data_IF_208449191471
#
_entry.id   IF_208449191471
#
_cell.length_a   1.000
_cell.length_b   1.000
_cell.length_c   1.000
_cell.angle_alpha   90.00
_cell.angle_beta   90.00
_cell.angle_gamma   90.00
#
_symmetry.space_group_name_H-M   'P 1'
#
loop_
_entity.id
_entity.type
_entity.pdbx_description
1 polymer ?
#
# COMPACT_ATOMS: atom_id res chain seq x y z
N UNK A 1 -103.28 -43.66 40.43
CA UNK A 1 -104.51 -44.72 40.45
C UNK A 1 -105.07 -43.23 39.88
N UNK A 2 -105.58 -42.84 38.31
CA UNK A 2 -106.10 -41.64 38.22
C UNK A 2 -107.37 -42.80 37.04
N UNK A 3 -108.59 -42.42 37.01
CA UNK A 3 -109.64 -43.25 36.55
C UNK A 3 -109.79 -43.39 35.08
N UNK A 4 -110.05 -44.08 34.61
CA UNK A 4 -110.10 -44.52 32.67
C UNK A 4 -111.38 -44.75 32.69
N UNK A 5 -112.25 -43.30 32.52
CA UNK A 5 -113.62 -43.38 32.09
C UNK A 5 -114.11 -43.54 30.53
N UNK A 6 -113.95 -44.55 30.14
CA UNK A 6 -114.43 -44.92 28.77
C UNK A 6 -115.69 -44.00 28.00
N UNK A 7 -114.82 -43.44 27.06
CA UNK A 7 -115.70 -42.89 25.74
C UNK A 7 -116.00 -43.57 24.92
N UNK A 8 -117.60 -43.58 24.00
CA UNK A 8 -117.58 -43.76 22.91
C UNK A 8 -116.82 -43.41 21.85
N UNK A 9 -117.52 -44.44 20.98
CA UNK A 9 -116.91 -43.46 19.36
C UNK A 9 -118.13 -42.45 18.98
N UNK A 10 -117.41 -41.34 19.16
CA UNK A 10 -118.17 -40.11 18.45
C UNK A 10 -118.67 -40.58 17.53
N UNK A 11 -119.89 -39.78 17.38
CA UNK A 11 -120.33 -39.80 15.35
C UNK A 11 -120.33 -38.56 14.90
N UNK A 12 -119.40 -38.97 13.71
CA UNK A 12 -119.77 -38.20 12.12
C UNK A 12 -119.09 -36.96 12.33
N UNK A 13 -118.75 -36.32 13.26
CA UNK A 13 -118.01 -34.98 13.19
C UNK A 13 -116.91 -34.58 12.12
N UNK A 14 -117.82 -33.58 11.55
CA UNK A 14 -117.08 -33.20 10.43
C UNK A 14 -115.04 -32.59 10.28
N UNK A 15 -114.65 -33.81 10.38
CA UNK A 15 -112.84 -33.16 10.23
C UNK A 15 -113.01 -32.04 9.38
N UNK A 16 -112.24 -30.81 10.14
CA UNK A 16 -111.46 -29.49 9.50
C UNK A 16 -109.93 -29.16 10.18
N UNK A 17 -109.62 -28.52 9.41
CA UNK A 17 -108.04 -28.64 9.49
C UNK A 17 -107.70 -26.70 9.73
N UNK A 18 -107.88 -27.08 11.00
CA UNK A 18 -107.75 -25.36 11.59
C UNK A 18 -106.57 -24.48 11.32
N UNK A 19 -105.58 -25.24 10.60
CA UNK A 19 -104.27 -24.72 9.89
C UNK A 19 -104.29 -24.49 8.31
N UNK A 20 -103.58 -23.51 7.84
CA UNK A 20 -103.24 -23.59 6.62
C UNK A 20 -102.19 -25.22 6.16
N UNK A 21 -102.56 -25.52 4.90
CA UNK A 21 -101.89 -27.07 4.55
C UNK A 21 -100.53 -27.27 4.54
N UNK A 22 -99.59 -27.19 5.29
CA UNK A 22 -97.81 -27.49 5.47
C UNK A 22 -97.83 -27.91 3.86
N UNK A 23 -96.69 -26.77 3.63
CA UNK A 23 -95.72 -26.76 2.19
C UNK A 23 -95.42 -28.09 1.47
N UNK A 24 -95.00 -29.08 2.38
CA UNK A 24 -94.46 -30.26 1.85
C UNK A 24 -95.92 -30.90 1.33
N UNK A 25 -96.84 -31.06 2.23
CA UNK A 25 -98.37 -31.61 2.09
C UNK A 25 -99.28 -31.14 0.72
N UNK A 26 -99.28 -29.76 0.66
CA UNK A 26 -99.80 -29.12 -0.56
C UNK A 26 -98.67 -29.37 -1.70
N UNK A 27 -97.69 -29.23 -1.85
CA UNK A 27 -96.86 -29.83 -3.20
C UNK A 27 -96.94 -31.50 -3.56
N UNK A 28 -97.40 -32.52 -2.34
CA UNK A 28 -97.74 -33.29 -2.97
C UNK A 28 -99.54 -33.49 -3.13
N UNK A 29 -100.16 -33.01 -2.37
CA UNK A 29 -101.39 -32.82 -3.03
C UNK A 29 -101.69 -32.62 -4.33
N UNK A 30 -101.05 -31.14 -5.06
CA UNK A 30 -100.81 -30.53 -6.29
C UNK A 30 -100.45 -31.67 -7.16
N UNK A 31 -99.45 -32.52 -6.90
CA UNK A 31 -98.84 -33.62 -7.74
C UNK A 31 -100.33 -34.86 -7.88
N UNK A 32 -100.67 -35.24 -6.80
CA UNK A 32 -102.22 -35.90 -6.66
C UNK A 32 -103.27 -35.67 -7.63
N UNK A 33 -103.80 -34.29 -7.73
CA UNK A 33 -104.53 -33.54 -8.42
C UNK A 33 -104.22 -33.43 -10.08
N UNK A 34 -102.53 -32.98 -10.24
CA UNK A 34 -102.45 -33.10 -11.85
C UNK A 34 -102.44 -33.98 -12.45
N UNK A 35 -102.05 -35.20 -11.84
CA UNK A 35 -102.38 -36.38 -12.11
C UNK A 35 -103.72 -36.93 -12.96
N UNK A 36 -104.54 -36.94 -11.41
CA UNK A 36 -105.72 -37.29 -11.61
C UNK A 36 -106.32 -36.15 -12.86
N UNK A 37 -105.79 -35.25 -12.99
CA UNK A 37 -106.76 -34.11 -13.37
C UNK A 37 -105.95 -34.88 -15.22
N UNK A 38 -105.16 -35.63 -15.52
CA UNK A 38 -105.10 -36.37 -16.35
C UNK A 38 -106.34 -36.98 -17.27
N UNK A 39 -106.97 -37.64 -15.69
CA UNK A 39 -108.17 -38.74 -16.65
C UNK A 39 -109.30 -38.00 -16.52
N UNK A 40 -109.65 -36.53 -16.51
CA UNK A 40 -111.12 -35.89 -16.45
C UNK A 40 -111.50 -35.13 -17.78
N UNK A 41 -112.76 -35.52 -18.00
CA UNK A 41 -113.02 -34.85 -19.01
C UNK A 41 -113.11 -32.77 -18.72
N UNK A 42 -113.48 -32.26 -19.65
CA UNK A 42 -113.64 -30.27 -19.14
C UNK A 42 -115.08 -30.26 -18.29
N UNK A 43 -116.02 -31.21 -18.62
CA UNK A 43 -116.77 -30.70 -18.08
C UNK A 43 -116.83 -31.44 -16.41
N UNK A 44 -116.46 -32.10 -16.13
CA UNK A 44 -116.04 -32.73 -14.82
C UNK A 44 -115.15 -31.35 -14.01
N UNK A 45 -114.44 -30.84 -15.05
CA UNK A 45 -113.71 -29.82 -14.37
C UNK A 45 -114.04 -28.57 -13.62
N UNK A 46 -113.45 -28.18 -12.29
CA UNK A 46 -114.22 -26.70 -11.85
C UNK A 46 -114.24 -25.81 -12.59
N UNK A 47 -114.59 -24.66 -13.03
CA UNK A 47 -114.59 -23.49 -13.84
C UNK A 47 -113.60 -23.07 -14.12
N UNK A 48 -112.89 -22.56 -12.72
CA UNK A 48 -111.52 -22.24 -12.65
C UNK A 48 -110.25 -22.66 -13.58
N UNK A 49 -110.43 -24.48 -13.00
CA UNK A 49 -109.31 -25.19 -13.68
C UNK A 49 -109.64 -25.29 -15.24
N UNK A 50 -110.76 -25.19 -16.07
CA UNK A 50 -110.64 -25.80 -17.41
C UNK A 50 -109.82 -25.18 -18.03
N UNK A 51 -109.02 -23.58 -18.21
CA UNK A 51 -108.45 -23.24 -18.39
C UNK A 51 -106.93 -24.12 -19.07
N UNK A 52 -106.64 -24.41 -17.60
CA UNK A 52 -105.54 -25.48 -17.40
C UNK A 52 -105.54 -26.49 -17.96
N UNK A 53 -106.83 -27.18 -18.47
CA UNK A 53 -106.98 -28.76 -19.16
C UNK A 53 -105.94 -28.94 -20.40
N UNK A 54 -105.54 -27.92 -20.70
CA UNK A 54 -104.90 -27.69 -22.43
C UNK A 54 -103.14 -27.82 -22.07
N UNK A 55 -102.73 -27.83 -20.85
CA UNK A 55 -101.78 -28.14 -20.54
C UNK A 55 -100.65 -29.67 -20.10
N UNK A 56 -99.58 -29.25 -20.83
CA UNK A 56 -98.70 -30.83 -20.34
C UNK A 56 -98.59 -31.00 -18.73
N UNK A 57 -98.84 -32.16 -18.17
CA UNK A 57 -98.82 -32.14 -17.01
C UNK A 57 -97.88 -31.79 -16.03
N UNK A 58 -96.54 -31.42 -16.38
CA UNK A 58 -95.53 -31.15 -15.52
C UNK A 58 -95.57 -29.24 -15.58
N UNK A 59 -96.45 -28.48 -16.56
CA UNK A 59 -96.72 -27.20 -16.86
C UNK A 59 -98.51 -27.30 -15.72
N UNK A 60 -99.52 -28.13 -15.61
CA UNK A 60 -100.16 -28.15 -15.05
C UNK A 60 -99.33 -27.60 -13.38
N UNK A 61 -99.27 -28.72 -12.59
CA UNK A 61 -98.66 -28.76 -11.38
C UNK A 61 -97.88 -27.26 -11.21
N UNK A 62 -96.73 -26.91 -11.98
CA UNK A 62 -96.29 -25.42 -12.26
C UNK A 62 -97.31 -24.14 -12.00
N UNK A 63 -98.42 -24.56 -13.00
CA UNK A 63 -98.98 -22.97 -13.23
C UNK A 63 -100.81 -23.15 -12.55
N UNK A 64 -100.99 -24.27 -12.69
CA UNK A 64 -102.71 -24.96 -11.90
C UNK A 64 -101.96 -24.89 -10.72
N UNK A 65 -100.66 -25.08 -9.71
CA UNK A 65 -100.81 -25.61 -8.41
C UNK A 65 -101.77 -24.83 -7.29
N UNK A 66 -102.09 -23.68 -7.24
CA UNK A 66 -102.73 -22.82 -6.13
C UNK A 66 -104.12 -22.93 -6.66
N UNK A 67 -104.37 -22.86 -8.12
CA UNK A 67 -105.89 -23.16 -8.46
C UNK A 67 -106.46 -24.40 -8.00
N UNK A 68 -105.45 -25.35 -8.18
CA UNK A 68 -105.77 -27.36 -7.39
C UNK A 68 -105.95 -27.45 -6.10
N UNK A 69 -105.16 -26.96 -5.38
CA UNK A 69 -104.89 -26.83 -3.96
C UNK A 69 -106.54 -26.10 -3.66
N UNK A 70 -107.20 -25.14 -4.05
CA UNK A 70 -108.32 -24.19 -3.70
C UNK A 70 -109.59 -24.99 -4.45
N UNK A 71 -109.39 -25.92 -5.40
CA UNK A 71 -110.68 -26.37 -5.73
C UNK A 71 -110.47 -27.96 -5.33
N UNK A 72 -109.42 -28.49 -4.57
CA UNK A 72 -109.75 -29.90 -4.16
C UNK A 72 -110.55 -29.39 -2.36
N UNK A 73 -110.15 -28.35 -1.67
CA UNK A 73 -110.99 -27.46 -0.64
C UNK A 73 -112.44 -27.09 -1.00
N UNK A 74 -112.49 -26.11 -1.61
CA UNK A 74 -113.76 -25.93 -1.98
C UNK A 74 -115.09 -27.03 -2.99
N UNK A 75 -114.39 -28.21 -3.81
CA UNK A 75 -115.29 -28.25 -4.60
C UNK A 75 -115.24 -30.28 -3.91
N UNK A 76 -116.31 -30.69 -3.38
CA UNK A 76 -116.32 -31.98 -3.00
C UNK A 76 -116.84 -32.88 -4.19
N UNK A 77 -117.17 -32.71 -5.44
CA UNK A 77 -117.47 -33.40 -6.20
C UNK A 77 -115.89 -33.56 -7.18
N UNK A 78 -115.20 -32.20 -7.03
CA UNK A 78 -113.89 -32.93 -7.79
C UNK A 78 -112.91 -33.37 -6.67
N UNK A 79 -113.16 -33.23 -5.47
CA UNK A 79 -111.91 -34.08 -4.76
C UNK A 79 -112.80 -34.93 -5.21
N UNK A 80 -113.87 -35.69 -4.58
CA UNK A 80 -114.28 -36.98 -4.68
C UNK A 80 -113.70 -37.65 -5.93
N UNK A 81 -114.05 -37.22 -7.77
CA UNK A 81 -112.83 -37.62 -8.71
C UNK A 81 -111.37 -37.90 -8.67
N UNK A 82 -111.20 -37.19 -7.54
CA UNK A 82 -109.78 -36.78 -7.92
C UNK A 82 -109.66 -38.41 -6.21
N UNK A 83 -110.15 -38.37 -5.44
CA UNK A 83 -110.10 -39.67 -4.89
C UNK A 83 -110.59 -40.98 -5.31
N UNK A 84 -111.53 -41.26 -6.71
CA UNK A 84 -111.42 -42.17 -7.04
C UNK A 84 -110.88 -42.59 -8.08
N UNK A 85 -109.95 -41.59 -9.44
CA UNK A 85 -108.75 -41.56 -9.77
C UNK A 85 -107.38 -42.21 -9.09
N UNK A 86 -107.36 -41.57 -7.28
CA UNK A 86 -106.36 -41.94 -6.52
C UNK A 86 -106.26 -43.31 -5.99
N UNK A 87 -107.72 -43.99 -5.61
CA UNK A 87 -107.98 -45.56 -5.53
C UNK A 87 -107.73 -46.18 -6.52
N UNK A 88 -107.99 -45.94 -8.04
CA UNK A 88 -107.43 -47.10 -9.12
C UNK A 88 -105.93 -46.89 -9.17
N UNK A 89 -104.88 -45.38 -9.19
CA UNK A 89 -103.83 -45.28 -9.14
C UNK A 89 -102.96 -46.04 -8.00
N UNK A 90 -103.52 -46.31 -6.77
CA UNK A 90 -102.69 -46.20 -5.61
C UNK A 90 -104.06 -47.06 -4.39
N UNK A 91 -104.62 -48.41 -4.99
CA UNK A 91 -105.79 -49.44 -4.04
C UNK A 91 -104.88 -49.53 -3.00
N UNK A 92 -103.09 -50.52 -2.42
CA UNK A 92 -102.89 -50.37 -1.44
C UNK A 92 -102.69 -48.85 -0.24
N UNK A 93 -102.80 -48.15 -0.90
CA UNK A 93 -102.97 -47.25 -0.06
C UNK A 93 -103.98 -46.39 0.09
N UNK A 94 -104.76 -46.33 -0.18
CA UNK A 94 -106.28 -45.67 -0.35
C UNK A 94 -106.90 -46.92 0.31
N UNK A 95 -106.68 -48.30 0.22
CA UNK A 95 -107.52 -49.19 1.51
C UNK A 95 -106.60 -49.35 3.06
N UNK A 96 -105.07 -48.85 3.28
CA UNK A 96 -104.31 -49.02 4.36
C UNK A 96 -105.36 -47.86 4.84
N UNK A 97 -105.64 -46.72 4.54
CA UNK A 97 -105.99 -45.17 4.92
C UNK A 97 -107.65 -45.66 5.16
N UNK A 98 -108.34 -45.92 4.88
CA UNK A 98 -109.46 -46.24 4.92
C UNK A 98 -109.60 -47.27 5.85
N UNK A 99 -108.77 -48.68 6.30
CA UNK A 99 -108.99 -49.06 7.33
C UNK A 99 -108.36 -48.47 8.74
N UNK A 100 -107.87 -47.32 8.62
CA UNK A 100 -106.89 -46.01 9.81
C UNK A 100 -105.73 -46.42 10.13
N UNK A 101 -104.66 -47.38 9.11
CA UNK A 101 -103.78 -47.92 9.98
C UNK A 101 -102.42 -47.54 8.41
N UNK A 102 -101.97 -46.52 8.57
CA UNK A 102 -101.19 -46.10 7.35
C UNK A 102 -99.90 -47.31 6.90
N UNK A 103 -99.67 -47.41 5.65
CA UNK A 103 -98.31 -48.15 5.73
C UNK A 103 -96.98 -47.44 5.90
N UNK A 104 -96.32 -48.25 7.23
CA UNK A 104 -94.73 -47.86 7.90
C UNK A 104 -94.07 -47.67 6.72
N UNK A 105 -93.85 -48.08 5.32
CA UNK A 105 -92.79 -47.91 4.58
C UNK A 105 -93.48 -46.88 3.67
N UNK A 106 -94.13 -45.92 3.81
CA UNK A 106 -94.67 -44.68 3.02
C UNK A 106 -94.03 -43.34 3.20
N UNK A 107 -93.83 -42.67 2.36
CA UNK A 107 -93.41 -41.12 3.11
C UNK A 107 -94.38 -40.53 3.95
N UNK A 108 -94.39 -40.18 4.93
CA UNK A 108 -95.68 -39.43 5.40
C UNK A 108 -96.32 -38.08 4.90
N UNK A 109 -94.87 -37.75 3.71
CA UNK A 109 -96.27 -36.00 3.02
C UNK A 109 -96.67 -37.07 2.14
N UNK A 110 -96.81 -38.24 1.61
CA UNK A 110 -97.51 -38.98 0.58
C UNK A 110 -98.47 -39.44 0.73
N UNK A 111 -98.53 -40.04 2.30
CA UNK A 111 -99.46 -40.76 3.41
C UNK A 111 -100.39 -39.28 3.72
N UNK A 112 -100.09 -38.20 3.96
CA UNK A 112 -100.47 -37.02 4.33
C UNK A 112 -101.66 -36.43 3.20
N UNK A 113 -100.90 -36.51 2.04
CA UNK A 113 -101.71 -36.29 0.95
C UNK A 113 -102.79 -36.80 0.56
N UNK A 114 -102.59 -38.16 0.05
CA UNK A 114 -103.21 -38.67 0.10
C UNK A 114 -104.80 -38.99 1.06
N UNK A 115 -104.47 -38.75 2.51
CA UNK A 115 -105.36 -38.63 3.24
C UNK A 115 -105.95 -37.38 3.34
N UNK A 116 -105.36 -36.23 2.71
CA UNK A 116 -106.06 -34.89 2.56
C UNK A 116 -106.89 -34.67 1.23
N UNK A 117 -106.74 -36.06 0.20
CA UNK A 117 -107.24 -36.27 -0.88
C UNK A 117 -108.57 -37.19 -0.44
N UNK A 118 -108.46 -38.45 0.61
CA UNK A 118 -109.81 -39.11 0.40
C UNK A 118 -110.98 -39.18 1.67
N UNK A 119 -110.20 -38.33 2.70
CA UNK A 119 -110.77 -37.55 4.10
C UNK A 119 -111.12 -38.89 4.91
N UNK A 120 -110.40 -39.90 4.92
CA UNK A 120 -110.47 -41.35 5.79
C UNK A 120 -111.01 -40.54 7.78
N UNK A 121 -111.28 -41.51 8.26
CA UNK A 121 -111.07 -40.90 9.65
C UNK A 121 -109.84 -40.86 10.39
N UNK A 122 -109.85 -39.50 10.86
CA UNK A 122 -108.53 -39.15 11.35
C UNK A 122 -107.62 -38.01 10.67
N UNK A 123 -107.86 -38.17 9.50
CA UNK A 123 -107.24 -37.15 8.01
C UNK A 123 -106.48 -36.08 8.64
N UNK A 124 -106.95 -35.22 9.90
CA UNK A 124 -106.60 -34.17 10.20
C UNK A 124 -104.94 -34.28 10.79
N UNK A 125 -104.95 -35.11 11.59
CA UNK A 125 -103.89 -36.08 12.78
C UNK A 125 -102.78 -36.21 11.82
N UNK A 126 -102.79 -37.36 10.71
CA UNK A 126 -101.89 -37.38 10.03
C UNK A 126 -101.49 -36.45 8.82
N UNK A 127 -102.18 -35.61 8.75
CA UNK A 127 -101.41 -33.78 8.21
C UNK A 127 -101.08 -32.91 8.76
N UNK A 128 -100.92 -33.21 10.30
CA UNK A 128 -100.86 -32.56 11.29
C UNK A 128 -99.23 -33.04 11.63
N UNK A 129 -99.49 -34.36 11.68
CA UNK A 129 -98.16 -35.03 11.91
C UNK A 129 -97.12 -35.03 10.73
N UNK A 130 -97.15 -35.18 9.75
CA UNK A 130 -96.63 -35.46 8.71
C UNK A 130 -95.97 -33.55 8.21
N UNK A 131 -96.52 -32.56 8.59
CA UNK A 131 -96.29 -31.30 8.79
C UNK A 131 -94.97 -30.65 9.88
N UNK A 132 -95.81 -31.43 11.08
CA UNK A 132 -94.29 -30.75 12.13
C UNK A 132 -93.23 -32.11 11.75
N UNK A 133 -93.35 -33.23 11.57
CA UNK A 133 -92.39 -34.08 11.02
C UNK A 133 -91.16 -33.30 10.28
N UNK A 134 -91.83 -32.91 8.57
CA UNK A 134 -91.23 -32.18 7.84
C UNK A 134 -90.85 -30.73 7.92
N UNK A 135 -91.16 -29.91 9.14
CA UNK A 135 -90.58 -28.95 9.89
C UNK A 135 -89.33 -29.04 10.70
N UNK A 136 -89.62 -30.44 11.42
CA UNK A 136 -88.31 -30.67 12.31
C UNK A 136 -87.35 -30.63 11.43
N UNK A 137 -87.52 -32.04 10.26
CA UNK A 137 -86.43 -31.93 9.36
C UNK A 137 -85.92 -31.22 8.06
N UNK A 138 -86.99 -30.29 7.97
CA UNK A 138 -85.93 -28.45 7.35
C UNK A 138 -85.49 -27.72 8.76
N UNK A 139 -85.65 -28.10 9.84
CA UNK A 139 -85.38 -27.12 10.76
C UNK A 139 -83.73 -27.66 11.07
N UNK A 140 -83.76 -29.06 11.59
CA UNK A 140 -82.54 -29.69 11.95
C UNK A 140 -81.17 -29.86 10.71
N UNK A 141 -81.50 -29.58 9.64
CA UNK A 141 -81.08 -29.72 8.36
C UNK A 141 -79.88 -28.12 8.14
N UNK A 142 -81.46 -27.00 8.78
CA UNK A 142 -80.53 -25.38 8.58
C UNK A 142 -79.42 -25.61 9.50
N UNK A 143 -80.24 -26.48 11.10
CA UNK A 143 -78.92 -26.40 11.94
C UNK A 143 -77.61 -26.94 11.89
N UNK A 144 -77.44 -27.49 11.23
CA UNK A 144 -75.93 -28.63 10.22
C UNK A 144 -75.74 -27.57 9.67
N UNK A 145 -76.43 -26.91 8.39
CA UNK A 145 -75.66 -26.31 7.61
C UNK A 145 -75.53 -25.34 8.27
N UNK A 146 -75.85 -24.62 9.51
CA UNK A 146 -75.41 -23.24 9.87
C UNK A 146 -74.23 -23.69 11.20
N UNK A 147 -74.56 -25.25 11.90
CA UNK A 147 -73.51 -25.00 12.76
C UNK A 147 -71.96 -25.95 11.89
N UNK A 148 -72.50 -26.33 10.68
CA UNK A 148 -70.99 -26.32 9.15
C UNK A 148 -70.24 -25.34 8.86
N UNK A 149 -71.35 -24.18 8.92
CA UNK A 149 -70.29 -23.09 7.98
C UNK A 149 -69.80 -22.18 9.35
N UNK A 150 -70.93 -22.26 10.80
CA UNK A 150 -69.62 -21.84 11.79
C UNK A 150 -68.35 -22.55 12.06
N UNK A 151 -68.56 -23.76 12.22
CA UNK A 151 -67.12 -24.42 12.33
C UNK A 151 -66.06 -24.13 11.60
N UNK A 152 -66.15 -24.01 10.30
CA UNK A 152 -65.76 -23.52 8.88
C UNK A 152 -64.94 -22.13 9.25
N UNK A 153 -65.99 -21.34 9.20
CA UNK A 153 -65.82 -19.91 9.75
C UNK A 153 -64.56 -19.51 11.09
N UNK A 154 -64.96 -20.83 11.72
CA UNK A 154 -63.92 -20.34 13.37
C UNK A 154 -62.71 -21.23 12.60
N UNK A 155 -62.55 -21.66 11.86
CA UNK A 155 -61.04 -23.04 11.32
C UNK A 155 -60.47 -21.64 10.71
N UNK A 156 -61.55 -20.97 9.79
CA UNK A 156 -60.64 -20.07 8.53
C UNK A 156 -59.96 -19.02 9.72
N UNK A 157 -61.14 -18.58 10.93
CA UNK A 157 -60.19 -17.07 11.47
C UNK A 157 -59.17 -17.77 12.13
N UNK A 158 -59.00 -18.86 12.77
CA UNK A 158 -58.09 -19.46 13.69
C UNK A 158 -56.82 -19.62 12.87
N UNK A 159 -56.89 -20.04 11.80
CA UNK A 159 -56.06 -20.39 10.79
C UNK A 159 -55.20 -18.35 10.31
N UNK A 160 -56.31 -17.82 10.13
CA UNK A 160 -56.04 -16.30 10.10
C UNK A 160 -55.46 -15.85 11.67
N UNK A 161 -55.78 -15.88 12.39
CA UNK A 161 -54.99 -15.41 13.89
C UNK A 161 -53.61 -15.88 13.77
N UNK A 162 -53.51 -17.28 13.58
CA UNK A 162 -52.28 -18.03 13.75
C UNK A 162 -50.95 -17.37 12.41
N UNK A 163 -51.98 -17.23 11.59
CA UNK A 163 -50.89 -16.69 10.17
C UNK A 163 -50.39 -14.94 11.07
N UNK A 164 -51.53 -14.66 11.64
CA UNK A 164 -51.04 -12.96 12.28
C UNK A 164 -50.08 -13.22 13.35
N UNK A 165 -49.67 -14.09 14.03
CA UNK A 165 -49.41 -13.96 15.49
C UNK A 165 -47.81 -14.91 14.44
N UNK A 166 -47.71 -15.47 13.83
CA UNK A 166 -46.23 -16.02 13.40
C UNK A 166 -45.77 -15.15 12.39
N UNK A 167 -46.62 -13.98 11.45
CA UNK A 167 -46.20 -13.02 10.95
C UNK A 167 -45.72 -12.05 11.75
N UNK A 168 -46.64 -11.39 12.92
CA UNK A 168 -45.67 -10.08 14.12
C UNK A 168 -45.10 -11.01 14.70
N UNK A 169 -44.86 -12.55 15.16
CA UNK A 169 -43.40 -12.79 15.88
C UNK A 169 -42.12 -12.77 14.74
N UNK A 170 -42.35 -12.80 13.76
CA UNK A 170 -41.38 -12.75 12.67
C UNK A 170 -40.63 -11.64 12.51
N UNK A 171 -41.98 -10.13 12.61
CA UNK A 171 -41.46 -9.20 11.97
C UNK A 171 -40.62 -8.38 13.18
N UNK A 172 -41.35 -8.75 14.49
CA UNK A 172 -40.40 -8.38 15.93
C UNK A 172 -38.80 -8.99 15.87
N UNK A 173 -38.88 -10.33 15.24
CA UNK A 173 -37.42 -10.88 15.35
C UNK A 173 -36.55 -10.65 14.17
N UNK A 174 -36.69 -9.59 13.04
CA UNK A 174 -36.51 -9.08 11.84
C UNK A 174 -36.14 -7.56 12.53
N UNK A 175 -36.40 -7.05 13.25
CA UNK A 175 -36.64 -5.61 13.77
C UNK A 175 -35.84 -5.58 14.80
N UNK A 176 -35.87 -6.69 15.83
CA UNK A 176 -34.57 -7.00 16.86
C UNK A 176 -32.82 -7.63 16.26
N UNK A 177 -33.11 -8.32 15.33
CA UNK A 177 -31.41 -7.92 14.22
C UNK A 177 -31.45 -6.94 13.78
N UNK A 178 -32.13 -6.53 13.08
CA UNK A 178 -32.15 -4.59 12.68
C UNK A 178 -31.66 -4.00 13.73
N UNK A 179 -32.14 -3.66 14.69
CA UNK A 179 -31.54 -2.90 15.82
C UNK A 179 -30.32 -3.26 15.95
N UNK A 180 -29.67 -4.45 16.72
CA UNK A 180 -28.64 -4.88 17.26
C UNK A 180 -27.30 -4.72 15.90
N UNK A 181 -27.85 -4.69 14.60
CA UNK A 181 -26.61 -4.32 13.39
C UNK A 181 -26.58 -3.50 13.68
N UNK A 182 -27.63 -2.15 13.33
CA UNK A 182 -27.50 -0.51 13.69
C UNK A 182 -27.27 -0.38 14.69
N UNK A 183 -26.69 -0.40 15.81
CA UNK A 183 -26.04 -0.15 17.24
C UNK A 183 -24.64 -0.87 16.48
N UNK A 184 -24.56 -1.96 16.06
CA UNK A 184 -23.01 -2.40 15.71
C UNK A 184 -22.60 -1.62 14.86
N UNK A 185 -23.19 -1.22 13.77
CA UNK A 185 -22.76 -0.36 12.69
C UNK A 185 -22.35 1.10 13.12
N UNK A 186 -23.23 1.81 14.58
CA UNK A 186 -23.35 2.70 15.18
C UNK A 186 -21.75 2.85 16.41
N UNK A 187 -21.75 1.87 16.84
CA UNK A 187 -20.19 1.20 17.41
C UNK A 187 -19.46 1.51 16.62
N UNK A 188 -19.15 0.57 15.64
CA UNK A 188 -18.15 0.60 14.23
C UNK A 188 -18.00 1.97 14.01
N UNK A 189 -19.13 3.30 13.77
CA UNK A 189 -18.81 4.55 13.15
C UNK A 189 -18.25 4.91 14.38
N UNK A 190 -18.63 4.95 15.46
CA UNK A 190 -17.69 6.07 16.48
C UNK A 190 -16.50 5.55 16.93
N UNK A 191 -16.29 3.75 16.91
CA UNK A 191 -14.77 4.15 17.15
C UNK A 191 -13.87 4.44 16.11
N UNK A 192 -13.98 4.10 14.72
CA UNK A 192 -13.76 4.66 13.60
C UNK A 192 -13.53 6.11 13.01
N UNK A 193 -14.78 7.05 14.00
CA UNK A 193 -14.41 8.55 13.95
C UNK A 193 -13.27 9.20 15.35
N UNK A 194 -13.18 7.96 16.29
CA UNK A 194 -12.40 8.01 17.37
C UNK A 194 -10.77 8.27 16.64
N UNK A 195 -11.04 7.12 16.06
CA UNK A 195 -9.50 6.73 15.22
C UNK A 195 -9.39 7.39 14.58
N UNK A 196 -9.88 8.41 13.62
CA UNK A 196 -9.46 9.18 12.44
C UNK A 196 -9.17 10.61 13.77
N UNK A 197 -9.97 10.69 14.39
CA UNK A 197 -9.58 12.08 15.30
C UNK A 197 -8.15 11.92 16.46
N UNK A 198 -7.80 10.28 16.78
CA UNK A 198 -6.63 10.00 17.53
C UNK A 198 -5.41 10.39 16.15
N UNK A 199 -5.61 9.62 14.64
CA UNK A 199 -4.65 9.86 13.63
C UNK A 199 -4.37 11.52 13.00
N UNK A 200 -5.94 12.21 13.01
CA UNK A 200 -5.64 14.07 13.05
C UNK A 200 -4.62 14.67 14.17
N UNK A 201 -4.83 14.19 15.44
CA UNK A 201 -4.32 14.41 16.52
C UNK A 201 -2.41 14.47 16.51
N UNK A 202 -2.18 13.05 16.06
CA UNK A 202 -1.19 12.29 15.96
C UNK A 202 -0.39 13.30 14.55
N UNK A 203 -1.09 13.71 13.49
CA UNK A 203 -0.29 13.80 12.31
C UNK A 203 0.16 15.59 12.91
N UNK A 204 -1.01 16.50 13.28
CA UNK A 204 -0.54 17.65 13.95
C UNK A 204 0.41 17.58 15.36
N UNK A 205 0.60 16.79 15.93
CA UNK A 205 1.34 16.58 16.60
C UNK A 205 2.80 16.22 16.27
N UNK A 206 3.29 15.63 15.00
CA UNK A 206 4.77 15.16 14.18
C UNK A 206 4.81 16.73 13.27
N UNK A 207 3.38 16.99 12.76
CA UNK A 207 4.10 18.59 12.04
C UNK A 207 4.16 19.37 12.93
N UNK A 208 3.71 19.59 14.15
CA UNK A 208 5.03 20.26 14.99
C UNK A 208 6.25 20.36 15.17
N UNK A 209 6.66 18.80 15.58
CA UNK A 209 7.65 18.66 15.87
C UNK A 209 8.61 18.57 14.86
N UNK A 210 8.20 18.57 13.48
CA UNK A 210 9.08 19.07 12.02
C UNK A 210 9.21 20.46 12.25
N UNK A 211 8.21 20.83 12.06
CA UNK A 211 8.45 22.34 12.60
C UNK A 211 9.31 22.89 13.46
N UNK A 212 9.53 22.63 14.67
CA UNK A 212 10.53 22.59 15.40
C UNK A 212 11.79 22.45 15.39
N UNK A 213 11.79 21.17 14.61
CA UNK A 213 12.72 20.59 14.73
C UNK A 213 13.51 21.31 12.87
N UNK A 214 12.88 21.82 12.21
CA UNK A 214 13.13 22.86 10.83
C UNK A 214 13.15 24.19 11.57
N UNK A 215 12.99 24.46 12.82
CA UNK A 215 13.11 25.93 13.46
C UNK A 215 14.75 25.89 13.54
N UNK A 216 15.20 24.87 14.41
CA UNK A 216 16.16 24.67 14.99
C UNK A 216 17.00 24.35 13.97
N UNK A 217 16.78 23.86 13.28
CA UNK A 217 18.15 23.58 12.24
C UNK A 217 18.57 24.61 11.29
N UNK A 218 17.25 25.79 11.11
CA UNK A 218 17.42 27.02 9.89
C UNK A 218 18.28 27.89 11.40
N UNK A 219 17.70 27.88 12.08
CA UNK A 219 18.81 28.55 13.57
C UNK A 219 20.09 28.29 13.32
N UNK A 220 20.49 26.63 13.44
CA UNK A 220 21.75 26.50 13.43
C UNK A 220 22.51 26.60 12.42
N UNK A 221 21.90 26.74 10.94
CA UNK A 221 22.63 27.25 9.56
C UNK A 221 22.82 28.88 9.67
N UNK A 222 21.72 29.07 10.56
CA UNK A 222 22.06 30.89 10.39
C UNK A 222 23.40 31.65 11.74
N UNK A 223 23.35 30.50 12.23
CA UNK A 223 24.50 30.71 13.42
C UNK A 223 25.61 30.42 13.00
N UNK A 224 26.04 29.08 12.41
CA UNK A 224 27.00 28.56 11.37
C UNK A 224 27.57 29.76 10.68
N UNK A 225 26.52 30.17 9.74
CA UNK A 225 26.85 31.20 8.86
C UNK A 225 27.45 32.41 9.33
N UNK A 226 26.92 32.68 9.98
CA UNK A 226 27.29 33.92 11.07
C UNK A 226 28.50 33.91 11.49
N UNK A 227 29.16 32.66 12.12
CA UNK A 227 30.45 32.11 12.62
C UNK A 227 31.52 32.21 11.50
N UNK A 228 30.96 31.39 10.38
CA UNK A 228 31.65 31.71 8.92
C UNK A 228 32.05 33.39 8.90
N UNK A 229 31.10 33.75 8.73
CA UNK A 229 31.28 35.24 8.07
C UNK A 229 32.26 35.66 9.50
N UNK A 230 32.25 35.77 10.44
CA UNK A 230 33.27 35.99 11.84
C UNK A 230 34.47 35.46 11.54
N UNK A 231 34.83 34.43 11.03
CA UNK A 231 35.90 33.93 11.18
C UNK A 231 36.45 33.75 9.79
N UNK A 232 35.72 34.37 8.43
CA UNK A 232 36.15 35.17 7.17
C UNK A 232 36.81 36.25 7.10
N UNK A 233 35.88 37.71 8.47
CA UNK A 233 36.80 38.47 8.72
C UNK A 233 37.96 38.78 9.52
N UNK A 234 38.35 38.32 10.34
CA UNK A 234 39.08 37.65 10.89
C UNK A 234 40.47 37.13 10.78
N UNK A 235 39.73 36.55 9.45
CA UNK A 235 41.12 36.02 8.98
C UNK A 235 41.56 36.88 7.93
N UNK A 236 40.78 37.65 7.31
CA UNK A 236 41.33 38.97 6.20
C UNK A 236 41.83 39.83 7.40
N UNK A 237 41.15 40.02 8.15
CA UNK A 237 42.05 41.09 9.40
C UNK A 237 43.66 40.51 9.88
N UNK A 238 43.56 39.21 9.78
CA UNK A 238 44.83 39.11 10.28
C UNK A 238 45.65 38.82 8.89
N UNK A 239 45.11 38.29 7.77
CA UNK A 239 46.50 38.19 6.67
C UNK A 239 46.74 40.00 6.34
N UNK A 240 45.88 40.91 5.97
CA UNK A 240 46.04 41.98 6.22
C UNK A 240 47.38 43.00 7.40
N UNK A 241 46.97 42.22 8.51
CA UNK A 241 48.27 42.48 9.47
C UNK A 241 49.59 41.96 9.63
N UNK A 242 49.82 40.58 8.88
CA UNK A 242 50.56 40.06 8.45
C UNK A 242 51.36 40.42 7.01
N UNK A 243 50.46 41.38 6.05
CA UNK A 243 51.01 41.71 5.03
C UNK A 243 51.54 43.26 5.56
N UNK A 244 51.12 43.91 6.36
CA UNK A 244 51.35 45.23 6.99
C UNK A 244 52.49 45.16 7.77
N UNK A 245 53.09 43.38 8.55
CA UNK A 245 54.06 43.46 8.96
C UNK A 245 54.91 42.96 8.51
N UNK A 246 54.78 42.51 7.13
CA UNK A 246 55.32 41.88 6.32
C UNK A 246 56.33 43.03 5.00
N UNK A 247 55.66 44.39 5.10
CA UNK A 247 56.25 45.23 4.59
C UNK A 247 56.75 45.97 5.65
N UNK A 248 56.75 46.68 6.78
CA UNK A 248 57.23 47.04 8.12
C UNK A 248 58.84 46.02 8.10
N UNK A 249 58.85 45.12 7.74
CA UNK A 249 59.85 44.33 8.18
C UNK A 249 60.19 44.44 6.63
N UNK A 250 60.11 44.73 5.40
CA UNK A 250 61.06 45.11 4.32
C UNK A 250 61.14 46.30 4.13
N UNK A 251 60.76 47.00 5.06
CA UNK A 251 61.48 48.61 5.09
C UNK A 251 62.44 49.17 6.30
N UNK A 252 62.26 48.38 7.34
CA UNK A 252 63.48 48.32 8.40
C UNK A 252 64.52 48.04 8.11
N UNK A 253 64.41 46.40 7.09
CA UNK A 253 65.33 45.87 6.90
C UNK A 253 66.07 46.70 5.24
N UNK A 254 65.50 47.83 4.57
CA UNK A 254 65.95 48.14 3.63
C UNK A 254 66.49 49.76 4.52
N UNK A 255 65.72 49.94 5.37
CA UNK A 255 66.87 50.70 6.29
C UNK A 255 68.49 50.36 6.94
N UNK A 256 68.34 49.14 7.32
CA UNK A 256 69.10 48.42 7.79
C UNK A 256 70.05 48.22 6.64
N UNK A 257 70.13 47.59 5.63
CA UNK A 257 70.33 47.64 4.44
C UNK A 257 71.18 48.66 4.14
N UNK A 258 70.63 50.25 3.81
CA UNK A 258 71.14 51.12 3.57
C UNK A 258 72.28 51.51 4.51
N UNK A 259 71.75 51.58 6.09
CA UNK A 259 73.10 51.30 6.91
C UNK A 259 74.36 50.82 6.77
N UNK A 260 74.04 49.76 6.70
CA UNK A 260 75.07 48.33 5.99
C UNK A 260 75.78 48.64 5.25
N UNK A 261 74.95 49.42 3.75
CA UNK A 261 75.40 49.64 2.68
C UNK A 261 76.47 50.87 3.07
N UNK A 262 75.77 51.97 3.47
CA UNK A 262 76.81 53.21 4.20
C UNK A 262 78.37 53.01 4.97
N UNK A 263 78.06 52.01 5.59
CA UNK A 263 79.26 51.32 6.57
C UNK A 263 80.38 50.71 5.88
N UNK A 264 79.22 49.98 4.59
CA UNK A 264 80.47 49.18 3.64
C UNK A 264 81.13 49.98 2.44
N UNK A 265 80.49 51.30 2.50
CA UNK A 265 81.11 52.35 1.46
C UNK A 265 82.13 53.06 2.14
N UNK A 266 81.58 53.28 3.58
CA UNK A 266 83.10 53.76 4.14
C UNK A 266 83.96 53.09 4.08
N UNK A 267 83.91 51.60 4.12
CA UNK A 267 84.93 50.73 4.51
C UNK A 267 85.87 50.42 3.54
N UNK A 268 84.87 50.67 2.09
CA UNK A 268 85.44 50.62 0.83
C UNK A 268 86.34 51.90 0.35
N UNK A 269 85.63 53.00 0.40
CA UNK A 269 86.33 54.28 0.51
C UNK A 269 87.54 54.01 1.52
N UNK A 270 87.40 53.62 2.73
CA UNK A 270 88.81 53.52 3.50
C UNK A 270 89.97 52.15 3.20
N UNK A 271 89.57 50.96 2.50
CA UNK A 271 90.50 50.25 1.80
C UNK A 271 90.34 50.75 0.19
N UNK A 272 90.15 51.95 -0.66
CA UNK A 272 90.60 52.48 -1.43
C UNK A 272 91.40 53.59 -1.25
N UNK A 273 91.48 54.10 -0.20
CA UNK A 273 92.19 55.07 0.51
C UNK A 273 93.50 53.87 0.60
N UNK A 274 92.99 53.00 1.37
CA UNK A 274 94.71 52.24 2.15
C UNK A 274 95.39 51.75 0.59
N UNK A 275 94.57 51.24 -0.59
CA UNK A 275 95.09 50.68 -1.72
C UNK A 275 95.98 51.54 -2.67
N UNK A 276 95.29 52.96 -2.80
CA UNK A 276 95.84 54.23 -2.97
C UNK A 276 97.32 54.53 -2.43
N UNK A 277 97.57 54.38 -1.81
CA UNK A 277 98.75 54.25 -0.24
C UNK A 277 99.83 52.93 -0.89
N UNK A 278 99.00 51.94 -0.87
CA UNK A 278 99.80 50.70 -0.74
C UNK A 278 100.02 50.09 -2.97
N UNK A 279 99.25 50.92 -3.46
CA UNK A 279 99.31 50.66 -4.84
C UNK A 279 99.51 49.22 -5.27
N UNK A 280 98.10 48.42 -5.24
CA UNK A 280 97.93 47.32 -5.34
C UNK A 280 97.47 46.63 -6.79
N UNK A 281 98.13 46.10 -7.82
CA UNK A 281 96.94 45.51 -8.57
C UNK A 281 96.20 44.16 -8.20
N UNK A 282 94.67 44.14 -9.16
CA UNK A 282 93.94 43.20 -9.06
C UNK A 282 94.51 41.40 -9.56
N UNK A 283 94.02 40.75 -8.77
CA UNK A 283 94.78 39.03 -9.80
C UNK A 283 93.13 38.49 -9.74
N UNK A 284 93.46 37.38 -11.27
CA UNK A 284 92.49 36.76 -12.00
C UNK A 284 92.14 35.46 -12.64
N UNK A 285 92.52 34.69 -11.00
CA UNK A 285 92.18 33.04 -11.26
C UNK A 285 91.42 32.65 -10.03
N UNK A 286 91.00 31.45 -10.22
CA UNK A 286 89.67 30.98 -8.91
C UNK A 286 90.33 30.04 -8.11
N UNK A 287 90.23 29.86 -6.94
CA UNK A 287 90.79 28.56 -6.15
C UNK A 287 90.90 27.43 -6.51
N UNK A 288 89.95 26.68 -7.23
CA UNK A 288 89.61 25.20 -7.84
C UNK A 288 90.04 24.94 -9.51
N UNK A 289 90.49 26.06 -10.14
CA UNK A 289 91.16 25.80 -11.00
C UNK A 289 92.26 25.42 -11.36
N UNK A 290 93.16 24.88 -10.01
CA UNK A 290 94.16 24.69 -9.69
C UNK A 290 94.88 22.84 -9.46
N UNK A 291 93.02 22.14 -9.50
CA UNK A 291 93.10 20.57 -9.15
C UNK A 291 93.42 20.59 -11.00
N UNK A 292 94.54 19.34 -11.11
CA UNK A 292 94.75 19.16 -12.38
C UNK A 292 94.05 17.95 -12.85
N UNK A 293 92.73 18.44 -14.15
CA UNK A 293 92.54 18.07 -14.63
C UNK A 293 91.15 18.92 -15.87
N UNK A 294 91.07 18.50 -16.76
CA UNK A 294 90.72 19.04 -17.51
C UNK A 294 89.49 19.71 -17.27
N UNK A 295 89.33 21.17 -17.35
CA UNK A 295 88.00 21.73 -17.20
C UNK A 295 87.94 23.61 -17.37
N UNK A 296 86.92 24.07 -17.65
CA UNK A 296 86.91 25.56 -16.91
C UNK A 296 85.10 25.65 -16.69
N UNK A 297 84.79 26.72 -15.98
CA UNK A 297 85.47 27.48 -14.94
C UNK A 297 84.26 28.32 -14.08
N UNK A 298 84.83 29.15 -12.61
CA UNK A 298 83.99 29.41 -11.75
C UNK A 298 83.22 30.02 -11.59
N UNK A 299 82.35 30.13 -10.67
CA UNK A 299 81.94 30.86 -9.24
C UNK A 299 81.71 31.78 -8.91
N UNK A 300 80.37 32.02 -8.15
CA UNK A 300 80.92 33.41 -6.61
C UNK A 300 79.97 31.96 -5.30
N UNK A 301 80.45 32.89 -4.43
CA UNK A 301 79.27 32.54 -3.19
C UNK A 301 78.62 33.51 -2.44
N UNK A 302 77.83 33.24 -1.14
CA UNK A 302 77.47 32.64 0.00
C UNK A 302 76.30 33.49 0.60
N UNK A 303 76.07 33.18 1.72
CA UNK A 303 75.47 31.77 2.78
C UNK A 303 74.23 31.93 3.52
N UNK A 304 73.28 30.82 3.78
CA UNK A 304 72.58 30.91 4.94
C UNK A 304 72.37 29.75 5.86
N UNK A 305 71.87 29.68 6.47
CA UNK A 305 71.81 27.97 7.62
C UNK A 305 70.86 28.21 8.24
N UNK A 306 70.09 26.78 8.61
CA UNK A 306 70.49 25.81 8.56
C UNK A 306 69.33 24.56 9.60
N UNK A 307 68.36 23.16 8.54
CA UNK A 307 68.33 22.08 9.26
C UNK A 307 67.93 21.22 8.90
N UNK A 308 67.16 19.59 9.67
CA UNK A 308 67.58 18.60 8.91
C UNK A 308 66.17 17.56 9.07
N UNK A 309 66.09 16.77 8.11
CA UNK A 309 65.33 15.41 8.01
C UNK A 309 65.91 14.44 7.75
N UNK A 310 65.49 13.20 7.84
CA UNK A 310 66.34 11.76 7.67
C UNK A 310 66.93 11.07 6.30
N UNK A 311 67.67 10.52 6.05
CA UNK A 311 69.08 10.54 4.90
C UNK A 311 68.64 9.95 4.25
N UNK A 312 67.55 8.74 3.75
CA UNK A 312 67.15 7.99 3.07
C UNK A 312 65.76 8.01 2.19
N UNK A 313 65.40 9.58 2.72
CA UNK A 313 64.73 9.66 1.35
C UNK A 313 64.87 10.84 0.58
N UNK A 314 64.50 10.95 -1.46
CA UNK A 314 64.83 10.83 -2.20
C UNK A 314 64.65 12.52 -2.55
N UNK A 315 63.37 13.32 -1.62
CA UNK A 315 62.95 14.12 -1.11
C UNK A 315 64.14 15.35 -0.76
N UNK A 316 64.74 15.00 0.30
CA UNK A 316 66.24 15.54 0.73
C UNK A 316 67.08 15.30 -0.33
N UNK A 317 67.02 14.60 -0.96
CA UNK A 317 68.07 14.81 -2.16
C UNK A 317 67.89 16.09 -3.26
N UNK A 318 66.52 16.17 -3.78
CA UNK A 318 65.78 17.43 -3.77
C UNK A 318 65.69 18.46 -3.33
N UNK A 319 65.57 18.74 -2.06
CA UNK A 319 66.41 19.82 -0.99
C UNK A 319 67.21 20.46 -1.17
N UNK A 320 68.06 19.37 -1.18
CA UNK A 320 69.78 19.78 -1.28
C UNK A 320 70.22 20.10 -2.65
N UNK A 321 69.52 19.44 -3.59
CA UNK A 321 69.87 19.99 -4.87
C UNK A 321 69.52 21.44 -5.67
N UNK A 322 68.19 22.05 -4.80
CA UNK A 322 67.55 22.67 -4.93
C UNK A 322 68.35 24.18 -3.93
N UNK A 323 69.58 23.66 -3.26
CA UNK A 323 70.42 25.01 -2.83
C UNK A 323 71.10 25.58 -3.82
N UNK A 324 71.31 26.66 -3.69
CA UNK A 324 71.93 27.84 -4.85
C UNK A 324 73.90 27.30 -4.76
N UNK A 325 73.59 26.96 -6.16
CA UNK A 325 75.21 26.64 -6.37
C UNK A 325 75.60 24.57 -5.76
N UNK A 326 74.72 24.57 -5.74
CA UNK A 326 74.62 23.09 -5.27
C UNK A 326 76.00 22.42 -6.32
N UNK A 327 76.43 21.66 -5.92
CA UNK A 327 77.44 20.93 -6.72
C UNK A 327 77.23 19.01 -5.83
N UNK A 328 76.85 18.63 -7.58
CA UNK A 328 76.83 16.84 -6.94
C UNK A 328 77.37 16.67 -7.97
N UNK A 329 78.24 15.64 -7.16
CA UNK A 329 79.56 14.70 -7.52
C UNK A 329 78.93 13.36 -7.29
N UNK A 330 79.32 12.57 -8.61
CA UNK A 330 78.36 11.36 -8.67
C UNK A 330 79.54 10.11 -9.10
N UNK A 331 79.51 9.10 -7.95
CA UNK A 331 80.55 8.09 -8.06
C UNK A 331 79.41 7.04 -9.75
N UNK A 332 80.28 7.39 -10.86
CA UNK A 332 79.19 6.77 -11.90
C UNK A 332 79.87 5.04 -12.02
N UNK A 333 80.64 4.44 -11.40
CA UNK A 333 80.05 2.96 -11.62
C UNK A 333 79.57 2.45 -10.37
N UNK A 334 79.80 2.94 -9.13
CA UNK A 334 78.80 2.25 -8.14
C UNK A 334 77.52 2.47 -8.58
N UNK A 335 76.78 3.72 -9.07
CA UNK A 335 75.69 3.96 -9.27
C UNK A 335 75.10 2.94 -10.43
N UNK A 336 75.95 2.99 -11.80
CA UNK A 336 75.52 2.52 -12.63
C UNK A 336 75.55 0.38 -12.13
N UNK A 337 76.46 -0.13 -11.82
CA UNK A 337 76.71 -1.05 -10.99
C UNK A 337 75.54 -1.31 -10.10
N UNK A 338 74.78 -0.49 -9.08
CA UNK A 338 73.93 -0.59 -8.18
C UNK A 338 72.51 -0.38 -9.26
N UNK A 339 72.16 -0.23 -10.03
CA UNK A 339 71.39 0.55 -10.72
C UNK A 339 70.39 -0.46 -12.35
N UNK A 340 71.67 -0.84 -13.05
CA UNK A 340 71.09 -1.76 -14.23
C UNK A 340 72.94 -2.45 -14.12
N UNK A 341 73.67 -3.32 -13.56
CA UNK A 341 74.75 -3.93 -13.78
C UNK A 341 74.65 -5.01 -15.14
N UNK A 342 73.59 -5.67 -15.48
CA UNK A 342 73.12 -6.34 -16.66
C UNK A 342 73.43 -5.65 -17.86
N UNK A 343 73.94 -4.45 -18.06
CA UNK A 343 74.17 -3.44 -19.08
C UNK A 343 75.43 -3.50 -19.42
N UNK A 344 76.01 -3.78 -20.70
CA UNK A 344 77.37 -3.57 -21.34
C UNK A 344 77.90 -1.93 -20.36
N UNK A 345 79.05 -1.81 -20.35
CA UNK A 345 79.71 -0.49 -19.12
C UNK A 345 79.40 0.86 -20.45
N UNK A 346 79.35 0.88 -21.65
CA UNK A 346 78.85 1.80 -22.37
C UNK A 346 77.94 2.45 -22.15
N UNK A 347 77.20 1.41 -22.20
CA UNK A 347 75.23 1.62 -22.52
C UNK A 347 74.86 2.33 -21.00
N UNK A 348 76.10 1.40 -19.79
CA UNK A 348 75.81 1.84 -18.93
C UNK A 348 76.23 3.67 -18.40
N UNK A 349 76.98 4.30 -18.96
CA UNK A 349 77.75 5.65 -18.97
C UNK A 349 76.62 6.42 -19.57
N UNK A 350 76.39 6.03 -20.97
CA UNK A 350 75.17 6.59 -21.84
C UNK A 350 73.86 7.31 -20.92
N UNK A 351 73.55 5.71 -20.32
CA UNK A 351 72.19 6.11 -19.62
C UNK A 351 72.66 6.86 -18.63
N UNK A 352 73.42 6.86 -17.55
CA UNK A 352 73.55 7.71 -16.45
C UNK A 352 73.82 9.47 -16.63
N UNK A 353 74.47 9.09 -17.26
CA UNK A 353 74.84 10.91 -18.11
C UNK A 353 73.49 11.15 -19.08
N UNK A 354 72.19 10.20 -19.36
CA UNK A 354 71.85 10.97 -19.70
C UNK A 354 70.50 11.45 -19.18
N UNK A 355 70.62 10.68 -17.85
CA UNK A 355 69.67 10.73 -16.22
C UNK A 355 70.29 12.00 -15.56
N UNK A 356 71.24 12.06 -15.47
CA UNK A 356 72.52 13.21 -14.84
C UNK A 356 71.84 14.65 -15.55
N UNK A 357 71.68 14.29 -17.40
CA UNK A 357 71.38 16.09 -17.97
C UNK A 357 69.93 16.07 -17.34
N UNK A 358 68.95 15.36 -17.27
CA UNK A 358 67.53 16.03 -16.87
C UNK A 358 67.53 16.08 -15.53
N UNK A 359 68.13 15.82 -14.50
CA UNK A 359 68.21 16.12 -13.16
C UNK A 359 69.11 17.94 -13.25
N UNK A 360 70.19 17.78 -13.93
CA UNK A 360 70.74 19.17 -13.92
C UNK A 360 69.57 19.81 -14.79
N UNK A 361 69.04 19.78 -15.84
CA UNK A 361 68.07 20.63 -16.39
C UNK A 361 66.97 20.93 -15.32
N UNK A 362 66.43 20.38 -14.77
CA UNK A 362 65.48 20.34 -13.50
C UNK A 362 65.71 21.10 -12.40
N UNK A 363 67.16 21.22 -11.86
CA UNK A 363 67.34 21.17 -10.57
C UNK A 363 68.41 22.83 -10.93
N UNK A 364 69.40 22.48 -11.56
CA UNK A 364 70.58 23.84 -12.21
C UNK A 364 71.61 23.71 -10.93
N UNK A 365 71.84 22.77 -11.11
CA UNK A 365 72.76 22.11 -9.85
C UNK A 365 74.16 21.70 -10.94
N UNK A 366 75.22 22.35 -10.36
CA UNK A 366 76.01 22.06 -10.99
C UNK A 366 76.67 20.35 -10.75
N UNK A 367 76.91 19.65 -12.01
CA UNK A 367 76.88 17.88 -11.59
C UNK A 367 78.06 17.69 -12.43
N UNK A 368 78.54 16.84 -11.26
CA UNK A 368 80.36 16.02 -11.65
C UNK A 368 79.85 14.77 -12.07
N UNK A 369 80.02 14.14 -12.64
CA UNK A 369 79.91 12.39 -12.86
C UNK A 369 81.38 11.82 -13.13
N UNK A 370 82.00 11.16 -12.22
CA UNK A 370 83.33 10.54 -12.59
C UNK A 370 83.39 8.96 -12.69
N UNK A 371 84.31 8.81 -13.83
CA UNK A 371 84.38 7.46 -13.82
C UNK A 371 85.53 6.95 -13.58
N UNK A 372 85.65 5.88 -13.62
CA UNK A 372 87.27 4.65 -13.09
C UNK A 372 87.56 4.59 -14.40
N UNK A 373 89.21 5.42 -14.31
CA UNK A 373 89.98 5.25 -16.11
C UNK A 373 90.40 3.96 -15.41
N UNK A 374 90.69 3.07 -15.07
CA UNK A 374 90.86 1.30 -15.34
C UNK A 374 90.16 0.45 -16.30
N UNK A 375 89.05 0.71 -16.45
CA UNK A 375 87.86 0.05 -16.61
C UNK A 375 87.98 1.06 -18.62
N UNK A 376 88.55 1.68 -19.11
CA UNK A 376 88.93 1.72 -20.19
C UNK A 376 90.00 1.27 -21.17
N UNK A 377 89.60 0.55 -22.13
CA UNK A 377 90.76 0.06 -22.79
C UNK A 377 90.56 0.82 -24.32
N UNK A 378 90.33 2.10 -24.32
CA UNK A 378 90.31 3.34 -25.51
C UNK A 378 90.06 4.35 -24.70
N UNK A 379 90.33 6.08 -25.78
CA UNK A 379 90.15 7.10 -24.91
C UNK A 379 88.51 7.09 -25.66
N UNK A 380 87.38 7.48 -24.47
CA UNK A 380 86.21 7.87 -24.91
C UNK A 380 85.74 9.27 -24.92
N UNK A 381 85.47 9.26 -26.58
CA UNK A 381 84.79 10.50 -27.58
C UNK A 381 82.96 10.30 -27.11
N UNK A 382 83.00 11.12 -25.62
CA UNK A 382 82.15 10.80 -24.87
C UNK A 382 81.60 13.16 -25.45
N UNK A 383 80.77 13.20 -25.90
CA UNK A 383 80.07 15.05 -26.03
C UNK A 383 79.55 14.73 -25.04
N UNK A 384 79.54 15.55 -23.97
CA UNK A 384 79.03 15.53 -22.76
C UNK A 384 77.59 16.18 -22.62
N UNK A 385 76.66 15.41 -21.90
CA UNK A 385 74.90 16.24 -21.90
C UNK A 385 75.39 17.75 -21.57
N UNK A 386 74.70 18.68 -21.92
CA UNK A 386 74.32 19.81 -21.25
C UNK A 386 74.36 19.79 -20.10
N UNK A 387 74.68 20.40 -19.00
CA UNK A 387 74.72 20.27 -17.70
C UNK A 387 75.46 19.42 -16.79
N UNK A 388 75.78 18.86 -17.61
CA UNK A 388 77.02 17.73 -17.21
C UNK A 388 78.62 17.76 -17.59
N UNK A 389 79.37 17.45 -16.01
CA UNK A 389 80.80 17.46 -16.12
C UNK A 389 81.11 16.38 -16.44
N UNK A 390 82.09 15.49 -17.13
CA UNK A 390 82.18 14.29 -16.84
C UNK A 390 83.81 14.02 -16.80
N UNK A 391 84.65 13.33 -16.08
CA UNK A 391 85.71 13.26 -15.28
C UNK A 391 86.05 11.74 -15.75
N UNK A 392 87.34 11.31 -15.85
CA UNK A 392 88.20 9.94 -15.45
C UNK A 392 89.21 10.36 -14.72
N UNK A 393 88.83 8.89 -13.94
CA UNK A 393 90.35 8.78 -13.45
C UNK A 393 91.77 8.57 -13.76
N UNK A 394 92.96 9.44 -13.93
CA UNK A 394 94.02 9.32 -14.24
C UNK A 394 94.46 8.04 -13.93
N UNK A 395 95.25 6.86 -14.75
CA UNK A 395 96.04 5.70 -14.61
C UNK A 395 96.64 5.93 -13.28
N UNK A 396 96.25 5.11 -12.49
CA UNK A 396 96.68 4.76 -10.88
C UNK A 396 96.12 5.43 -9.80
N UNK A 397 95.03 6.24 -10.19
CA UNK A 397 94.23 6.80 -9.53
C UNK A 397 92.54 6.44 -9.50
N UNK A 398 92.36 5.90 -8.65
CA UNK A 398 90.91 5.17 -8.42
C UNK A 398 89.40 6.54 -8.19
N UNK A 399 88.60 6.26 -8.94
CA UNK A 399 87.76 7.27 -8.71
C UNK A 399 87.31 7.48 -7.24
N UNK A 400 87.11 7.07 -6.04
CA UNK A 400 87.37 7.16 -4.89
C UNK A 400 88.35 8.59 -4.65
N UNK A 401 89.35 8.67 -5.07
CA UNK A 401 90.41 9.50 -4.12
C UNK A 401 90.17 10.84 -5.18
N UNK A 402 89.83 10.63 -6.46
CA UNK A 402 89.12 11.64 -7.18
C UNK A 402 87.81 12.86 -6.57
N UNK A 403 86.81 11.75 -6.24
CA UNK A 403 86.24 12.36 -5.73
C UNK A 403 86.30 12.97 -4.44
N UNK A 404 87.07 12.53 -3.95
CA UNK A 404 87.69 13.24 -2.42
C UNK A 404 88.86 14.16 -2.58
N UNK A 405 89.38 14.32 -3.76
CA UNK A 405 90.12 15.70 -4.15
C UNK A 405 88.88 16.87 -4.83
N UNK A 406 88.28 16.67 -5.42
CA UNK A 406 86.93 17.46 -5.95
C UNK A 406 86.38 18.03 -4.68
N UNK A 407 86.07 16.98 -3.67
CA UNK A 407 85.30 17.46 -2.41
C UNK A 407 86.21 18.54 -1.76
N UNK A 408 87.47 18.25 -1.55
CA UNK A 408 88.24 18.98 -0.50
C UNK A 408 89.06 20.02 -1.56
N UNK A 409 88.84 20.20 -2.83
CA UNK A 409 88.73 21.89 -3.56
C UNK A 409 87.29 22.50 -3.65
N UNK A 410 86.74 22.02 -3.18
CA UNK A 410 85.65 23.22 -3.13
C UNK A 410 85.83 23.37 -1.89
N UNK A 411 85.10 25.11 -1.84
CA UNK A 411 85.32 25.74 -0.88
C UNK A 411 84.57 25.98 0.08
N UNK A 412 84.48 25.91 1.57
CA UNK A 412 83.98 25.52 3.29
C UNK A 412 83.08 26.50 2.48
N UNK A 413 81.47 25.79 2.94
CA UNK A 413 80.79 26.93 2.78
C UNK A 413 79.68 26.03 1.62
N UNK A 414 80.55 25.79 0.42
CA UNK A 414 79.83 25.70 -0.74
C UNK A 414 78.81 23.92 -0.49
N UNK A 415 77.53 24.03 -0.80
CA UNK A 415 76.74 22.81 -0.54
C UNK A 415 77.42 21.44 -1.52
N UNK A 416 78.36 20.69 -1.44
CA UNK A 416 79.14 19.19 -2.22
C UNK A 416 77.57 18.25 -1.26
N UNK A 417 76.94 17.25 -2.68
CA UNK A 417 76.45 16.07 -2.22
C UNK A 417 77.39 15.09 -2.97
N UNK A 418 77.53 14.21 -2.86
CA UNK A 418 78.70 12.60 -3.49
C UNK A 418 77.56 11.55 -2.95
N UNK A 419 77.12 11.28 -4.32
CA UNK A 419 76.33 10.09 -4.79
C UNK A 419 76.71 9.13 -5.12
N UNK A 420 77.33 8.38 -3.75
CA UNK A 420 78.20 6.69 -3.86
C UNK A 420 77.25 5.41 -3.14
N UNK A 421 78.07 4.33 -3.36
CA UNK A 421 77.47 3.26 -2.86
C UNK A 421 78.63 2.75 -1.42
N UNK A 422 80.15 3.50 -2.01
CA UNK A 422 80.84 2.63 -1.03
C UNK A 422 81.20 3.72 0.49
N UNK A 423 81.41 3.05 1.37
CA UNK A 423 81.18 3.68 2.60
C UNK A 423 82.96 4.37 3.20
N UNK A 424 84.20 4.01 2.68
CA UNK A 424 85.28 4.60 2.83
C UNK A 424 85.03 5.81 1.97
N UNK A 425 84.38 6.22 0.88
CA UNK A 425 83.80 7.45 -0.14
C UNK A 425 82.73 7.72 0.79
N UNK A 426 81.96 7.24 1.66
CA UNK A 426 80.91 8.32 2.06
C UNK A 426 81.54 8.88 3.61
N UNK A 427 82.19 8.02 4.41
CA UNK A 427 82.78 8.64 5.32
C UNK A 427 84.26 9.72 5.15
N UNK A 428 84.82 9.62 4.20
CA UNK A 428 85.91 10.17 3.67
C UNK A 428 85.21 11.89 3.12
N UNK A 429 84.14 11.99 2.70
CA UNK A 429 83.51 13.37 1.84
C UNK A 429 82.83 13.39 2.76
N UNK A 430 82.51 13.12 3.99
CA UNK A 430 81.47 13.65 5.03
C UNK A 430 82.92 14.56 5.88
N UNK A 431 83.89 13.89 6.22
CA UNK A 431 84.98 14.26 7.32
C UNK A 431 85.51 15.88 6.32
N UNK A 432 85.31 15.81 4.56
CA UNK A 432 85.92 17.13 3.83
C UNK A 432 84.55 17.79 3.54
N UNK A 433 83.49 17.96 4.59
CA UNK A 433 82.49 18.83 4.42
C UNK A 433 80.96 18.40 3.30
N UNK A 434 81.05 17.17 2.57
CA UNK A 434 80.04 17.34 1.75
C UNK A 434 78.71 16.42 2.55
N UNK A 435 78.11 16.52 2.05
CA UNK A 435 77.11 15.28 2.40
C UNK A 435 76.98 14.10 1.55
N UNK A 436 77.67 12.90 1.98
CA UNK A 436 76.86 11.82 1.01
C UNK A 436 75.77 11.14 1.19
N UNK A 437 75.14 10.60 -0.32
CA UNK A 437 74.19 9.75 -0.30
C UNK A 437 74.37 8.93 -0.83
N UNK A 438 73.52 8.01 -0.27
CA UNK A 438 73.54 6.72 -1.17
C UNK A 438 72.86 6.40 -2.60
N UNK A 439 73.68 5.70 -3.61
CA UNK A 439 73.24 5.77 -4.72
C UNK A 439 71.70 5.37 -5.33
N UNK A 440 71.16 4.25 -4.22
CA UNK A 440 70.18 3.91 -4.35
C UNK A 440 68.87 5.11 -4.29
N UNK A 441 69.05 6.47 -3.49
CA UNK A 441 68.62 7.60 -3.21
C UNK A 441 68.18 8.12 -4.52
N UNK A 442 69.48 8.68 -5.46
CA UNK A 442 69.95 9.41 -6.65
C UNK A 442 68.76 8.28 -7.15
N UNK A 443 69.63 7.09 -7.82
CA UNK A 443 68.30 6.40 -8.49
C UNK A 443 66.76 5.91 -8.71
N UNK A 444 66.20 6.47 -7.49
CA UNK A 444 64.76 6.67 -6.72
C UNK A 444 64.40 7.82 -7.28
N UNK A 445 65.56 8.55 -7.54
CA UNK A 445 64.87 10.43 -7.86
C UNK A 445 65.17 10.13 -9.34
N UNK A 446 65.65 9.28 -10.20
CA UNK A 446 65.82 9.36 -11.68
C UNK A 446 64.88 8.13 -12.21
N UNK A 447 63.65 7.64 -11.32
CA UNK A 447 62.60 7.31 -11.09
C UNK A 447 61.03 7.85 -10.87
N UNK A 448 61.14 9.18 -11.23
CA UNK A 448 59.72 9.93 -10.13
C UNK A 448 59.92 11.04 -11.47
N UNK A 449 60.85 11.17 -12.51
CA UNK A 449 60.63 12.20 -13.52
C UNK A 449 61.13 11.73 -14.90
#
# INVERSE_FOLDING_TARGET
>A
MVETAGGRPDDGAAEVLDRPLPEGVRKRVVQIVSDGFGGLTVAELPAQLRQYARFAPNRRAKFAGNAMAAAVETDALFRQRIGERLREAQPELAGALDAGSPPPAADPLDVAAAAYVLRPAGWVKLVTAAGEEAQRADAERADEESRAELARLREELDRARLHARTETERLRAELDTAKKEAESLHRKLRAALSDVKRGEAAMRKVQSEIETVRAESQAQVSAAESETRRLKARLGETEAALEAARRAAREGRSVEDMRVRLLLDTVLDAAQGLRRELALPPVSVRPAETVDAVEPGRMTPKDIAARALSDNDPAILDQLLALPQAHLVVDGYNVTKTGYPQMPLEKQRLRLLGQLSQLAAQTGAEVTCVFDGAELAAPVLLAPPRGVRVLFSKPGVTADELIRQLVRAEPPGRPVIVASTDREVADGVARAGARPVASAVLLKRFSRG
#
